data_IF_331693957242
#
_entry.id   IF_331693957242
#
_cell.length_a   1.000
_cell.length_b   1.000
_cell.length_c   1.000
_cell.angle_alpha   90.00
_cell.angle_beta   90.00
_cell.angle_gamma   90.00
#
_symmetry.space_group_name_H-M   'P 1'
#
loop_
_entity.id
_entity.type
_entity.pdbx_description
1 polymer ?
#
# COMPACT_ATOMS: atom_id res chain seq x y z
N UNK A 1 23.19 -21.62 16.70
CA UNK A 1 22.07 -20.98 16.90
C UNK A 1 22.18 -20.52 15.04
N UNK A 2 21.74 -20.68 14.18
CA UNK A 2 22.23 -19.97 12.99
C UNK A 2 21.04 -19.34 12.39
N UNK A 3 21.74 -18.33 12.39
CA UNK A 3 20.17 -16.95 11.49
C UNK A 3 20.23 -17.23 10.07
N UNK A 4 18.41 -17.27 10.02
CA UNK A 4 18.73 -18.24 8.95
C UNK A 4 18.33 -16.53 8.12
N UNK A 5 18.58 -16.30 6.41
CA UNK A 5 18.73 -14.82 6.28
C UNK A 5 17.25 -14.66 5.86
N UNK A 6 16.65 -13.18 5.95
CA UNK A 6 15.29 -13.27 5.68
C UNK A 6 15.05 -13.18 3.67
N UNK A 7 15.09 -14.50 3.82
CA UNK A 7 14.89 -14.57 2.18
C UNK A 7 13.34 -14.03 1.88
N UNK A 8 13.19 -13.26 0.90
CA UNK A 8 11.70 -12.90 0.25
C UNK A 8 11.11 -13.94 -0.36
N UNK A 9 10.40 -14.47 0.51
CA UNK A 9 9.75 -15.78 0.79
C UNK A 9 7.91 -15.53 -0.40
N UNK A 10 8.56 -14.96 -0.94
CA UNK A 10 7.57 -14.45 -2.58
C UNK A 10 6.95 -16.05 -3.05
N UNK A 11 7.59 -16.90 -2.58
CA UNK A 11 6.96 -18.97 -2.96
C UNK A 11 6.90 -19.51 -2.13
N UNK A 12 5.83 -20.25 -1.73
CA UNK A 12 5.41 -21.56 -0.82
C UNK A 12 6.90 -22.10 -0.43
N UNK A 13 7.42 -22.62 0.35
CA UNK A 13 8.53 -23.59 0.89
C UNK A 13 8.75 -24.64 -0.33
N UNK A 14 9.50 -24.54 -1.16
CA UNK A 14 10.31 -25.60 -1.93
C UNK A 14 9.98 -27.10 -1.07
N UNK A 15 9.35 -27.94 -1.77
CA UNK A 15 9.24 -29.49 -1.25
C UNK A 15 7.48 -29.76 -0.96
N UNK A 16 6.44 -28.69 -0.74
CA UNK A 16 4.91 -29.06 -0.87
C UNK A 16 4.30 -28.62 -2.29
N UNK A 17 5.15 -30.21 -3.00
CA UNK A 17 4.17 -30.04 -4.61
C UNK A 17 2.28 -30.20 -4.18
N UNK A 18 1.94 -30.86 -2.83
CA UNK A 18 0.66 -30.73 -2.66
C UNK A 18 0.12 -29.50 -2.93
N UNK A 19 0.66 -28.28 -2.35
CA UNK A 19 -0.22 -27.07 -2.56
C UNK A 19 -0.20 -26.52 -3.69
N UNK A 20 0.65 -26.63 -4.59
CA UNK A 20 1.00 -26.50 -6.16
C UNK A 20 0.17 -26.60 -7.04
N UNK A 21 -0.29 -28.17 -6.91
CA UNK A 21 -1.28 -28.94 -7.63
C UNK A 21 -2.46 -28.04 -7.40
N UNK A 22 -2.76 -27.88 -6.13
CA UNK A 22 -4.12 -26.88 -5.61
C UNK A 22 -4.25 -25.67 -6.30
N UNK A 23 -3.33 -24.54 -6.13
CA UNK A 23 -2.94 -23.90 -6.81
C UNK A 23 -3.44 -23.86 -8.43
N UNK A 24 -2.85 -24.82 -9.33
CA UNK A 24 -2.76 -25.15 -10.82
C UNK A 24 -4.80 -25.34 -11.10
N UNK A 25 -5.01 -25.95 -9.84
CA UNK A 25 -6.55 -26.33 -10.77
C UNK A 25 -7.10 -25.15 -10.46
N UNK A 26 -6.98 -24.29 -8.56
CA UNK A 26 -7.17 -23.12 -9.04
C UNK A 26 -7.32 -21.91 -10.31
N UNK A 27 -5.95 -22.25 -10.47
CA UNK A 27 -6.17 -21.48 -11.63
C UNK A 27 -6.82 -21.38 -12.92
N UNK A 28 -6.41 -23.29 -12.95
CA UNK A 28 -7.68 -23.88 -14.12
C UNK A 28 -8.97 -23.21 -14.39
N UNK A 29 -9.44 -23.20 -13.41
CA UNK A 29 -10.85 -22.39 -12.80
C UNK A 29 -10.92 -21.49 -13.59
N UNK A 30 -10.09 -20.19 -12.62
CA UNK A 30 -9.98 -19.11 -13.04
C UNK A 30 -9.91 -18.79 -14.68
N UNK A 31 -8.71 -19.71 -15.46
CA UNK A 31 -9.10 -19.16 -16.61
C UNK A 31 -10.31 -19.55 -17.55
N UNK A 32 -10.93 -20.74 -17.04
CA UNK A 32 -12.20 -21.58 -17.71
C UNK A 32 -13.18 -20.66 -17.19
N UNK A 33 -13.64 -20.43 -16.38
CA UNK A 33 -14.36 -19.73 -16.11
C UNK A 33 -14.77 -17.85 -15.79
N UNK A 34 -13.77 -17.28 -15.37
CA UNK A 34 -13.39 -16.22 -15.61
C UNK A 34 -12.96 -15.57 -16.80
N UNK A 35 -11.62 -16.02 -17.64
CA UNK A 35 -11.18 -15.52 -18.45
C UNK A 35 -12.10 -15.71 -19.94
N UNK A 36 -12.68 -16.63 -19.95
CA UNK A 36 -13.75 -17.29 -20.60
C UNK A 36 -14.89 -16.20 -21.15
N UNK A 37 -15.20 -15.49 -20.67
CA UNK A 37 -16.18 -14.30 -20.01
C UNK A 37 -15.65 -13.14 -20.90
N UNK A 38 -14.72 -12.69 -21.39
CA UNK A 38 -13.95 -11.65 -22.20
C UNK A 38 -13.64 -12.13 -23.37
N UNK A 39 -14.08 -11.00 -24.81
CA UNK A 39 -14.68 -11.10 -26.10
C UNK A 39 -12.84 -11.37 -26.17
N UNK A 40 -12.05 -10.79 -25.80
CA UNK A 40 -10.33 -10.71 -26.51
C UNK A 40 -10.10 -12.12 -25.76
N UNK A 41 -9.76 -13.02 -26.43
CA UNK A 41 -8.91 -13.92 -26.73
C UNK A 41 -7.81 -13.60 -27.32
N UNK A 42 -6.63 -13.53 -26.65
CA UNK A 42 -5.36 -14.32 -26.72
C UNK A 42 -5.43 -15.43 -26.97
N UNK A 43 -6.09 -15.96 -27.97
CA UNK A 43 -6.17 -17.67 -28.50
C UNK A 43 -4.84 -18.78 -28.03
N UNK A 44 -4.65 -19.32 -27.35
CA UNK A 44 -3.57 -20.44 -26.86
C UNK A 44 -3.36 -21.17 -28.33
N UNK A 45 -3.90 -20.90 -29.70
CA UNK A 45 -3.82 -21.52 -30.67
C UNK A 45 -3.65 -20.76 -31.79
N UNK A 46 -2.24 -20.69 -31.78
CA UNK A 46 -1.42 -19.49 -33.49
C UNK A 46 -2.53 -20.14 -34.74
N UNK A 47 -3.23 -21.19 -35.15
CA UNK A 47 -3.49 -21.45 -36.15
C UNK A 47 -5.34 -20.34 -36.59
N UNK A 48 -5.97 -20.24 -35.11
CA UNK A 48 -7.26 -19.56 -35.13
C UNK A 48 -6.70 -17.93 -35.33
N UNK A 49 -5.42 -17.60 -35.13
CA UNK A 49 -5.02 -16.21 -35.15
C UNK A 49 -5.25 -15.35 -35.90
N UNK A 50 -5.45 -15.99 -37.30
CA UNK A 50 -5.87 -15.28 -39.05
C UNK A 50 -5.03 -13.86 -39.10
N UNK A 51 -5.51 -13.01 -39.14
CA UNK A 51 -5.36 -11.42 -39.49
C UNK A 51 -5.75 -10.31 -38.47
N UNK A 52 -6.05 -11.04 -37.52
CA UNK A 52 -6.96 -10.35 -36.07
C UNK A 52 -6.09 -9.14 -35.42
N UNK A 53 -6.36 -7.76 -35.73
CA UNK A 53 -5.66 -6.66 -35.11
C UNK A 53 -5.78 -6.81 -33.53
N UNK A 54 -5.26 -7.69 -32.84
CA UNK A 54 -5.29 -7.26 -31.63
C UNK A 54 -5.13 -5.79 -30.24
N UNK A 55 -4.17 -5.11 -31.26
CA UNK A 55 -4.34 -4.32 -30.45
C UNK A 55 -5.54 -3.05 -30.98
N UNK A 56 -6.41 -2.84 -31.49
CA UNK A 56 -7.40 -2.22 -31.81
C UNK A 56 -8.63 -1.94 -31.18
N UNK A 57 -8.93 -3.41 -30.27
CA UNK A 57 -9.92 -4.20 -30.15
C UNK A 57 -10.08 -4.07 -28.46
N UNK A 58 -8.74 -3.79 -27.87
CA UNK A 58 -8.89 -4.72 -26.38
C UNK A 58 -9.68 -3.34 -25.37
N UNK A 59 -10.62 -3.63 -25.22
CA UNK A 59 -11.50 -3.29 -24.36
C UNK A 59 -11.77 -2.77 -23.13
N UNK A 60 -10.69 -3.67 -22.22
CA UNK A 60 -10.50 -3.60 -21.03
C UNK A 60 -9.50 -2.79 -20.58
N UNK A 61 -9.24 -1.78 -19.41
CA UNK A 61 -8.32 -1.50 -19.05
C UNK A 61 -7.78 -2.62 -18.02
N UNK A 62 -6.75 -2.36 -17.54
CA UNK A 62 -5.91 -3.26 -16.14
C UNK A 62 -6.84 -2.84 -15.44
N UNK A 63 -7.49 -1.95 -14.59
CA UNK A 63 -8.23 -1.75 -13.52
C UNK A 63 -9.99 -2.18 -13.82
N UNK A 64 -10.51 -2.27 -15.14
CA UNK A 64 -11.01 -3.48 -15.41
C UNK A 64 -11.33 -4.54 -15.08
N UNK A 65 -10.04 -5.23 -15.78
CA UNK A 65 -9.83 -6.80 -15.54
C UNK A 65 -9.32 -6.94 -14.22
N UNK A 66 -8.90 -6.25 -12.95
CA UNK A 66 -8.75 -6.33 -11.66
C UNK A 66 -10.17 -6.48 -11.07
N UNK A 67 -10.93 -4.98 -11.52
CA UNK A 67 -11.98 -5.03 -10.77
C UNK A 67 -12.90 -6.16 -10.95
N UNK A 68 -13.28 -6.51 -12.20
CA UNK A 68 -14.13 -7.78 -12.87
C UNK A 68 -13.22 -8.70 -11.94
N UNK A 69 -12.33 -9.34 -11.94
CA UNK A 69 -11.31 -10.51 -11.18
C UNK A 69 -11.98 -10.59 -8.98
N UNK A 70 -11.76 -9.05 -8.85
CA UNK A 70 -12.54 -9.17 -7.37
C UNK A 70 -13.92 -9.72 -7.65
N UNK A 71 -14.90 -8.76 -8.64
CA UNK A 71 -16.28 -9.11 -8.55
C UNK A 71 -16.42 -10.88 -8.71
N UNK A 72 -15.61 -11.86 -9.55
CA UNK A 72 -16.09 -13.08 -9.59
C UNK A 72 -15.62 -13.72 -8.78
N UNK A 73 -14.30 -13.42 -8.21
CA UNK A 73 -13.86 -14.15 -6.63
C UNK A 73 -14.95 -13.97 -5.78
N UNK A 74 -14.75 -12.67 -5.44
CA UNK A 74 -16.02 -12.60 -4.15
C UNK A 74 -17.56 -13.19 -4.68
N UNK A 75 -17.87 -12.48 -5.26
CA UNK A 75 -19.55 -12.48 -5.91
C UNK A 75 -19.72 -13.87 -6.88
N UNK A 76 -18.95 -14.46 -7.39
CA UNK A 76 -19.04 -15.89 -8.18
C UNK A 76 -18.43 -17.22 -7.43
N UNK A 77 -16.92 -16.91 -7.05
CA UNK A 77 -16.24 -17.80 -7.16
C UNK A 77 -16.58 -18.42 -6.23
N UNK A 78 -16.70 -17.57 -4.91
CA UNK A 78 -17.12 -18.02 -3.17
C UNK A 78 -18.52 -18.08 -2.94
N UNK A 79 -19.33 -17.73 -3.83
CA UNK A 79 -20.25 -18.16 -3.66
C UNK A 79 -21.23 -19.22 -4.13
N UNK A 80 -20.43 -20.23 -5.00
CA UNK A 80 -21.01 -21.18 -5.92
C UNK A 80 -20.78 -22.85 -5.63
N UNK A 81 -21.67 -23.66 -5.10
CA UNK A 81 -21.62 -24.37 -4.61
C UNK A 81 -20.25 -25.50 -5.71
N UNK A 82 -19.40 -26.42 -4.60
CA UNK A 82 -18.31 -26.79 -5.40
C UNK A 82 -18.29 -28.13 -4.58
N UNK A 83 -17.91 -29.36 -5.14
CA UNK A 83 -18.49 -30.57 -5.41
C UNK A 83 -17.39 -31.06 -4.10
N UNK A 84 -16.03 -30.75 -4.28
CA UNK A 84 -14.81 -30.84 -3.35
C UNK A 84 -14.92 -30.27 -1.70
N UNK A 85 -16.47 -29.33 -1.60
CA UNK A 85 -16.63 -29.30 -0.14
C UNK A 85 -18.32 -29.36 0.06
N UNK A 86 -18.43 -30.83 -0.63
CA UNK A 86 -19.76 -31.76 -0.49
C UNK A 86 -20.86 -30.96 -0.79
N UNK A 87 -21.16 -29.55 -1.54
CA UNK A 87 -21.82 -28.89 -2.55
C UNK A 87 -21.82 -27.75 -1.89
N UNK A 88 -21.39 -27.45 -0.18
CA UNK A 88 -21.10 -25.97 0.22
C UNK A 88 -20.52 -25.40 -0.94
N UNK A 89 -20.78 -23.95 -0.96
CA UNK A 89 -19.91 -23.27 -1.48
C UNK A 89 -19.13 -22.60 -0.33
N UNK A 90 -17.73 -22.24 -0.98
CA UNK A 90 -16.52 -21.72 -0.22
C UNK A 90 -16.82 -20.69 0.77
N UNK A 91 -17.95 -19.52 0.64
CA UNK A 91 -18.63 -18.98 1.99
C UNK A 91 -19.06 -19.15 2.69
N UNK A 92 -20.38 -20.42 2.48
CA UNK A 92 -20.54 -21.01 3.04
C UNK A 92 -19.51 -22.39 4.08
N UNK A 93 -19.15 -23.12 3.60
CA UNK A 93 -17.57 -23.66 4.49
C UNK A 93 -16.70 -23.20 5.27
N UNK A 94 -16.32 -21.79 4.96
CA UNK A 94 -15.60 -21.06 5.38
C UNK A 94 -16.21 -20.50 6.46
N UNK A 95 -17.93 -19.97 6.78
CA UNK A 95 -18.25 -19.35 7.67
C UNK A 95 -18.67 -20.45 9.09
N UNK A 96 -18.91 -21.66 8.77
CA UNK A 96 -19.03 -23.04 9.12
C UNK A 96 -17.55 -23.26 9.66
N UNK A 97 -16.83 -22.95 9.18
CA UNK A 97 -15.19 -23.57 10.01
C UNK A 97 -15.19 -22.53 10.41
N UNK A 98 -15.16 -20.93 10.82
CA UNK A 98 -15.44 -20.04 11.67
C UNK A 98 -16.12 -20.09 12.74
N UNK A 99 -17.45 -20.52 12.68
CA UNK A 99 -18.14 -20.76 13.94
C UNK A 99 -17.53 -21.88 14.56
N UNK A 100 -17.15 -22.84 14.24
CA UNK A 100 -16.67 -24.19 14.68
C UNK A 100 -15.49 -24.22 15.55
N UNK A 101 -14.71 -23.48 15.10
CA UNK A 101 -13.08 -23.52 15.51
C UNK A 101 -12.71 -21.73 15.64
N UNK A 102 -13.13 -20.71 15.39
CA UNK A 102 -13.02 -19.29 15.58
C UNK A 102 -12.01 -19.22 14.65
N UNK A 103 -12.03 -17.34 14.43
CA UNK A 103 -10.83 -16.82 13.90
C UNK A 103 -9.88 -17.15 14.25
N UNK A 104 -8.20 -17.20 13.15
CA UNK A 104 -6.90 -17.58 13.79
C UNK A 104 -6.73 -16.03 14.20
N UNK A 105 -5.80 -15.56 15.26
CA UNK A 105 -5.29 -14.70 15.80
C UNK A 105 -5.45 -13.93 14.98
N UNK A 106 -5.55 -12.52 14.57
CA UNK A 106 -4.65 -11.77 13.42
C UNK A 106 -3.37 -11.30 13.87
N UNK A 107 -2.83 -11.13 12.68
CA UNK A 107 -1.06 -10.58 13.24
C UNK A 107 -0.99 -9.32 13.36
N UNK A 108 -0.59 -9.19 14.41
CA UNK A 108 0.23 -8.44 15.40
C UNK A 108 0.67 -7.30 13.63
N UNK A 109 -0.25 -5.70 14.52
CA UNK A 109 0.24 -4.61 13.29
C UNK A 109 1.48 -4.34 12.98
N UNK A 110 2.49 -4.67 14.07
CA UNK A 110 4.18 -4.24 14.07
C UNK A 110 4.66 -5.33 12.85
N UNK A 111 4.23 -7.00 13.57
CA UNK A 111 4.43 -7.93 12.92
C UNK A 111 3.98 -7.92 11.15
N UNK A 112 2.70 -7.47 10.89
CA UNK A 112 2.44 -7.41 9.79
C UNK A 112 3.43 -6.15 8.82
N UNK A 113 3.33 -5.12 9.16
CA UNK A 113 4.29 -4.17 9.08
C UNK A 113 6.00 -4.57 8.80
N UNK A 114 6.52 -5.22 10.22
CA UNK A 114 8.05 -5.60 9.96
C UNK A 114 7.84 -6.75 8.76
N UNK A 115 6.75 -7.48 8.17
CA UNK A 115 6.75 -8.33 7.05
C UNK A 115 6.91 -7.91 5.89
N UNK A 116 5.71 -6.82 5.88
CA UNK A 116 5.09 -6.84 4.51
C UNK A 116 5.31 -5.37 3.81
N UNK A 117 5.58 -4.58 5.00
CA UNK A 117 5.83 -3.33 4.84
C UNK A 117 7.12 -2.77 3.49
N UNK A 118 6.67 -1.42 3.37
CA UNK A 118 7.71 -1.50 2.36
C UNK A 118 8.84 -0.81 2.62
N UNK A 119 10.19 -1.24 2.16
CA UNK A 119 11.77 -1.40 2.84
C UNK A 119 12.43 0.36 2.68
N UNK A 120 12.89 0.89 3.27
CA UNK A 120 13.32 2.28 3.09
C UNK A 120 14.79 2.22 4.03
N UNK A 121 15.54 3.46 3.60
CA UNK A 121 16.72 3.60 4.95
C UNK A 121 17.02 4.73 4.76
N UNK A 122 16.95 5.37 5.99
CA UNK A 122 16.84 6.53 6.56
C UNK A 122 18.03 6.59 7.44
N UNK A 123 18.78 8.02 7.73
CA UNK A 123 19.49 8.79 8.77
C UNK A 123 18.62 9.29 9.54
N UNK A 124 19.10 9.15 11.16
CA UNK A 124 18.51 9.46 12.01
C UNK A 124 19.00 11.16 12.57
N UNK A 125 18.18 11.79 13.00
CA UNK A 125 18.46 13.25 13.59
C UNK A 125 18.03 13.06 15.17
N UNK A 126 18.68 14.15 15.36
CA UNK A 126 17.87 14.70 16.71
C UNK A 126 16.42 14.65 16.94
N UNK A 127 15.61 14.88 16.05
CA UNK A 127 14.09 14.92 15.81
C UNK A 127 13.34 13.45 15.81
N UNK A 128 14.26 12.47 15.43
CA UNK A 128 14.09 11.22 14.92
C UNK A 128 14.51 10.74 13.50
N UNK A 129 13.58 10.19 12.49
CA UNK A 129 14.05 10.05 11.41
C UNK A 129 12.88 10.74 10.49
N UNK A 130 13.33 11.62 9.55
CA UNK A 130 11.99 12.12 8.28
C UNK A 130 11.75 11.49 7.22
N UNK A 131 10.70 11.02 7.19
CA UNK A 131 9.73 10.46 5.99
C UNK A 131 8.33 11.31 5.82
N UNK A 132 8.08 11.31 4.38
CA UNK A 132 7.05 11.99 4.00
C UNK A 132 6.36 13.40 4.06
N UNK A 133 7.84 13.84 4.26
CA UNK A 133 7.75 15.46 5.14
C UNK A 133 7.31 15.66 6.60
N UNK A 134 7.44 14.31 7.39
CA UNK A 134 7.28 14.21 8.58
C UNK A 134 8.39 13.87 9.41
N UNK A 135 8.45 13.95 10.83
CA UNK A 135 9.41 13.93 11.66
C UNK A 135 8.83 12.78 12.75
N UNK A 136 9.10 11.53 12.88
CA UNK A 136 9.09 9.82 13.48
C UNK A 136 9.82 9.71 14.40
N UNK A 137 9.27 9.45 15.67
CA UNK A 137 10.46 9.05 16.48
C UNK A 137 9.66 8.27 17.67
N UNK A 138 10.03 7.70 18.01
CA UNK A 138 10.42 6.77 19.39
C UNK A 138 10.90 6.34 20.24
N UNK A 139 11.38 5.87 21.97
CA UNK A 139 12.31 5.65 22.51
C UNK A 139 13.37 5.26 21.85
N UNK A 140 13.24 3.96 21.73
CA UNK A 140 14.60 3.38 20.87
C UNK A 140 15.02 4.39 20.41
N UNK A 141 14.86 5.41 18.98
CA UNK A 141 15.52 6.64 18.28
C UNK A 141 16.09 6.87 18.92
N UNK A 142 15.39 8.07 19.86
CA UNK A 142 15.74 9.03 20.75
C UNK A 142 17.39 7.99 21.41
N UNK A 143 17.25 7.27 22.36
CA UNK A 143 18.07 6.28 22.95
C UNK A 143 19.16 5.80 21.89
N UNK A 144 19.06 5.31 20.86
CA UNK A 144 20.02 5.02 19.20
C UNK A 144 20.77 6.22 18.87
N UNK A 145 19.95 7.28 19.03
CA UNK A 145 20.96 8.91 18.67
C UNK A 145 21.78 9.23 19.57
N UNK A 146 21.49 8.97 20.89
CA UNK A 146 22.46 9.81 21.81
C UNK A 146 24.00 8.75 22.16
N UNK A 147 23.83 7.43 21.47
CA UNK A 147 24.87 6.75 21.21
C UNK A 147 25.53 6.72 20.00
N UNK A 148 24.89 6.65 18.71
CA UNK A 148 25.61 7.39 17.43
C UNK A 148 24.38 7.93 16.57
N UNK A 149 25.31 9.01 16.46
CA UNK A 149 24.86 10.35 15.77
C UNK A 149 24.62 9.99 14.18
N UNK A 150 25.00 9.30 13.80
CA UNK A 150 25.61 8.65 12.11
C UNK A 150 25.09 7.50 11.58
N UNK A 151 24.05 7.27 12.07
CA UNK A 151 23.38 5.51 12.09
C UNK A 151 22.08 5.84 10.70
N UNK A 152 22.47 5.04 9.77
CA UNK A 152 21.51 4.82 8.59
C UNK A 152 20.90 3.67 9.24
N UNK A 153 19.44 3.68 9.31
CA UNK A 153 18.82 2.41 9.78
C UNK A 153 17.72 2.58 8.20
N UNK A 154 17.40 0.67 8.69
CA UNK A 154 16.08 0.60 8.00
C UNK A 154 14.53 0.65 9.00
N UNK A 155 13.74 0.90 7.82
CA UNK A 155 12.67 1.45 8.22
C UNK A 155 11.55 0.83 7.20
N UNK A 156 10.31 0.31 7.86
CA UNK A 156 9.22 -0.80 6.61
C UNK A 156 7.66 0.33 7.04
N UNK A 157 7.21 0.68 6.13
CA UNK A 157 5.76 1.54 6.47
C UNK A 157 5.01 0.73 5.48
N UNK A 158 3.44 0.94 5.61
CA UNK A 158 2.32 0.55 4.91
C UNK A 158 1.38 1.14 4.46
N UNK A 159 1.87 1.44 3.06
CA UNK A 159 1.67 2.59 1.86
C UNK A 159 -0.22 2.66 2.13
N UNK A 160 -0.92 2.04 2.95
CA UNK A 160 -1.88 2.21 3.21
C UNK A 160 -2.27 3.29 4.37
N UNK A 161 -0.99 3.39 5.39
CA UNK A 161 -1.07 3.88 6.45
C UNK A 161 0.14 4.46 7.06
N UNK A 162 0.50 5.72 7.17
CA UNK A 162 1.47 6.20 6.69
C UNK A 162 1.62 7.07 8.35
N UNK A 163 0.75 6.72 9.14
CA UNK A 163 0.87 7.77 10.49
C UNK A 163 1.64 6.96 11.46
N UNK A 164 2.61 5.53 11.19
CA UNK A 164 3.63 5.12 11.99
C UNK A 164 4.72 4.42 10.81
N UNK A 165 5.85 3.90 11.33
CA UNK A 165 6.81 3.63 10.40
C UNK A 165 7.15 1.96 11.60
N UNK A 166 7.68 1.22 11.09
CA UNK A 166 8.75 0.03 11.79
C UNK A 166 10.11 0.63 11.35
N UNK A 167 11.55 0.59 13.26
CA UNK A 167 12.29 1.22 12.57
C UNK A 167 13.17 -0.12 12.93
N UNK A 168 14.07 -0.24 12.35
CA UNK A 168 14.61 -1.30 12.80
C UNK A 168 16.21 -0.59 13.85
N UNK A 169 15.92 -1.18 15.45
CA UNK A 169 16.93 -0.86 16.20
C UNK A 169 17.61 -1.79 16.78
N UNK A 170 19.13 -2.22 16.68
CA UNK A 170 19.75 -3.20 17.04
C UNK A 170 18.93 -4.78 16.71
N UNK A 171 18.84 -4.58 15.53
CA UNK A 171 18.15 -6.03 15.16
C UNK A 171 16.54 -6.11 15.85
N UNK A 172 16.15 -5.27 16.41
CA UNK A 172 14.54 -5.42 16.75
C UNK A 172 13.41 -4.41 16.20
N UNK A 173 12.45 -4.37 15.78
CA UNK A 173 11.37 -3.67 15.07
C UNK A 173 10.69 -2.68 16.14
N UNK A 174 10.30 -1.37 16.18
CA UNK A 174 9.99 -0.73 17.08
C UNK A 174 8.96 -0.06 16.17
N UNK A 175 7.67 0.73 16.40
CA UNK A 175 6.88 1.44 15.77
C UNK A 175 7.40 2.82 16.11
N UNK A 176 7.32 3.51 15.01
CA UNK A 176 8.19 5.34 15.37
C UNK A 176 6.48 5.78 14.67
N UNK A 177 6.18 6.95 15.38
CA UNK A 177 5.03 7.81 14.92
C UNK A 177 5.10 8.87 14.56
N UNK A 178 4.27 9.35 13.71
CA UNK A 178 4.09 10.82 13.43
C UNK A 178 3.86 11.81 14.37
N UNK A 179 5.00 12.83 14.00
CA UNK A 179 4.95 13.95 15.12
C UNK A 179 3.85 14.87 14.75
N UNK A 180 4.04 15.14 13.50
CA UNK A 180 2.66 16.22 13.24
C UNK A 180 1.65 15.87 13.68
N UNK A 181 1.17 14.88 13.21
CA UNK A 181 0.02 14.11 13.62
C UNK A 181 -0.68 14.23 12.46
N UNK A 182 -0.38 14.45 11.32
CA UNK A 182 -1.08 14.78 10.01
C UNK A 182 -1.28 13.57 8.98
N UNK A 183 -0.55 12.55 9.05
CA UNK A 183 -0.12 11.12 8.40
C UNK A 183 -1.23 10.03 8.85
N UNK A 184 -1.71 10.15 9.90
CA UNK A 184 -2.81 9.01 10.32
C UNK A 184 -3.97 8.30 9.06
N UNK A 185 -4.04 7.38 8.98
CA UNK A 185 -4.99 6.53 8.07
C UNK A 185 -4.54 7.85 7.02
N UNK A 186 -3.96 8.00 6.57
CA UNK A 186 -3.54 8.67 5.02
C UNK A 186 -2.82 7.95 4.26
N UNK A 187 -3.34 7.19 3.11
CA UNK A 187 -2.23 6.18 2.01
C UNK A 187 -1.07 7.11 1.17
N UNK A 188 -0.22 6.05 0.86
CA UNK A 188 0.74 6.88 0.64
C UNK A 188 0.25 7.81 -1.11
N UNK A 189 -0.36 7.00 -1.67
CA UNK A 189 -1.41 8.01 -2.87
C UNK A 189 -2.06 8.80 -2.45
N UNK A 190 -3.31 8.88 -1.35
CA UNK A 190 -3.30 10.52 -0.96
C UNK A 190 -2.31 11.25 -0.34
N UNK A 191 -1.39 10.83 -0.26
CA UNK A 191 0.00 11.90 0.18
C UNK A 191 0.62 12.46 -0.74
N UNK A 192 0.74 11.32 -2.37
CA UNK A 192 1.82 11.71 -3.22
C UNK A 192 0.59 12.32 -4.15
N UNK A 193 -0.70 12.44 -4.19
CA UNK A 193 -1.75 13.00 -5.28
C UNK A 193 -1.71 14.47 -4.85
N UNK A 194 -1.60 14.77 -2.82
CA UNK A 194 -1.51 16.05 -2.19
C UNK A 194 -0.28 16.84 -2.41
N UNK A 195 0.59 16.17 -2.32
CA UNK A 195 2.09 16.46 -2.48
C UNK A 195 2.55 17.31 -4.02
N UNK A 196 1.64 16.39 -5.06
CA UNK A 196 1.76 16.98 -6.24
C UNK A 196 1.73 18.30 -6.64
N UNK A 197 -0.16 18.26 -6.01
CA UNK A 197 -0.71 19.74 -6.15
C UNK A 197 -0.21 20.60 -5.53
N UNK A 198 0.34 20.49 -4.07
CA UNK A 198 0.38 21.68 -3.45
C UNK A 198 2.06 22.28 -4.04
N UNK A 199 2.64 21.34 -4.04
CA UNK A 199 4.36 21.51 -5.00
C UNK A 199 3.96 22.49 -6.51
N UNK A 200 3.02 22.38 -6.84
CA UNK A 200 2.85 23.04 -8.41
C UNK A 200 2.54 24.14 -8.38
N UNK A 201 1.64 24.43 -6.84
CA UNK A 201 1.28 26.00 -6.85
C UNK A 201 1.87 26.63 -5.74
N UNK A 202 2.99 25.62 -4.87
CA UNK A 202 3.10 26.67 -3.73
C UNK A 202 5.12 25.99 -3.86
N UNK A 203 5.76 26.54 -4.86
CA UNK A 203 7.27 26.26 -4.93
C UNK A 203 7.86 26.43 -3.50
N UNK A 204 7.42 27.88 -3.03
CA UNK A 204 8.65 28.63 -1.97
C UNK A 204 8.34 28.58 -0.89
N UNK A 205 6.89 27.85 -0.25
CA UNK A 205 6.70 27.83 1.52
C UNK A 205 5.38 26.52 1.60
N UNK A 206 6.09 25.25 2.30
CA UNK A 206 5.37 24.53 2.37
C UNK A 206 5.87 23.84 3.89
N UNK A 207 6.11 24.67 4.76
CA UNK A 207 5.55 24.34 5.93
C UNK A 207 4.74 24.20 6.34
N UNK A 208 3.74 23.28 6.79
CA UNK A 208 2.06 23.01 6.66
C UNK A 208 2.09 22.30 8.33
N UNK A 209 0.77 22.58 8.83
CA UNK A 209 0.18 22.00 10.32
C UNK A 209 -0.76 20.43 10.01
N UNK A 210 -0.81 19.56 10.60
CA UNK A 210 -1.46 18.62 10.53
C UNK A 210 -2.94 19.31 10.09
N UNK A 211 -3.62 19.91 10.38
CA UNK A 211 -5.11 20.66 10.37
C UNK A 211 -4.88 21.09 8.91
N UNK A 212 -4.07 22.07 8.27
CA UNK A 212 -4.29 22.52 6.63
C UNK A 212 -4.01 21.43 6.13
N UNK A 213 -3.43 20.94 6.32
CA UNK A 213 -3.46 19.31 5.57
C UNK A 213 -4.61 18.15 5.35
N UNK A 214 -5.37 18.14 6.30
CA UNK A 214 -6.58 17.56 6.23
C UNK A 214 -7.28 18.30 5.72
N UNK A 215 -7.60 19.59 6.10
CA UNK A 215 -8.41 20.63 5.17
C UNK A 215 -8.25 20.77 3.85
N UNK A 216 -6.91 20.31 3.26
CA UNK A 216 -6.39 20.34 2.31
C UNK A 216 -6.65 19.12 1.30
N UNK A 217 -6.48 17.99 1.94
CA UNK A 217 -7.20 16.78 1.67
C UNK A 217 -8.52 16.48 1.50
N UNK A 218 -9.66 17.02 2.15
CA UNK A 218 -10.99 17.23 2.04
C UNK A 218 -11.57 18.03 0.89
N UNK A 219 -10.85 19.43 0.58
CA UNK A 219 -11.09 20.11 -0.48
C UNK A 219 -11.12 20.10 -1.42
N UNK A 220 -9.88 18.87 -2.19
CA UNK A 220 -9.31 18.21 -3.22
C UNK A 220 -10.26 17.42 -4.13
N UNK A 221 -11.74 16.76 -3.15
CA UNK A 221 -12.24 15.88 -3.47
C UNK A 221 -11.88 14.31 -4.08
N UNK A 222 -10.76 14.50 -4.43
CA UNK A 222 -9.58 13.05 -4.81
C UNK A 222 -9.42 11.92 -4.16
N UNK A 223 -10.45 11.94 -2.82
CA UNK A 223 -10.23 11.11 -2.20
C UNK A 223 -11.66 10.61 -1.50
N UNK A 224 -11.98 10.02 -3.06
CA UNK A 224 -12.89 8.92 -2.97
C UNK A 224 -12.21 7.83 -2.70
N UNK A 225 -12.64 6.76 -1.54
CA UNK A 225 -12.09 5.05 -0.86
C UNK A 225 -11.36 4.67 -2.45
N UNK A 226 -12.52 5.08 -3.55
CA UNK A 226 -12.72 4.27 -4.86
C UNK A 226 -11.39 4.60 -5.95
N UNK A 227 -11.10 6.03 -5.88
CA UNK A 227 -9.90 6.38 -6.43
C UNK A 227 -8.40 6.51 -6.10
N UNK A 228 -8.69 5.80 -4.40
CA UNK A 228 -7.14 5.45 -3.91
C UNK A 228 -7.08 3.82 -3.99
N UNK A 229 -8.37 3.57 -4.20
CA UNK A 229 -8.38 1.43 -4.43
C UNK A 229 -8.76 1.34 -5.46
N UNK A 230 -8.83 2.14 -6.80
CA UNK A 230 -8.68 1.91 -8.24
C UNK A 230 -7.11 2.10 -8.12
N UNK A 231 -5.98 2.73 -7.64
CA UNK A 231 -4.89 2.89 -7.67
C UNK A 231 -4.12 1.89 -7.09
N UNK A 232 -4.76 1.57 -5.88
CA UNK A 232 -3.98 0.16 -5.51
C UNK A 232 -4.57 -0.99 -6.28
N UNK A 233 -5.37 -0.77 -6.98
CA UNK A 233 -5.31 -2.71 -7.21
C UNK A 233 -4.39 -2.53 -8.76
N UNK A 234 -3.92 -1.82 -9.26
CA UNK A 234 -2.54 -1.53 -10.30
C UNK A 234 -1.51 -1.76 -10.11
N UNK A 235 -1.16 -1.09 -9.33
CA UNK A 235 0.21 -1.11 -8.21
C UNK A 235 0.73 -1.77 -7.08
N UNK A 236 0.85 -2.92 -6.88
CA UNK A 236 0.77 -3.87 -5.88
C UNK A 236 2.15 -3.62 -5.64
N UNK A 237 3.36 -2.87 -5.71
CA UNK A 237 4.77 -2.85 -5.13
C UNK A 237 5.55 -1.54 -5.20
N UNK A 238 5.74 -0.58 -4.98
CA UNK A 238 6.75 0.54 -5.47
C UNK A 238 8.04 0.10 -4.82
N UNK A 239 9.03 -0.06 -5.50
CA UNK A 239 10.62 -0.23 -4.51
C UNK A 239 10.59 1.25 -4.27
N UNK A 240 12.18 0.77 -3.54
CA UNK A 240 12.67 2.04 -2.30
C UNK A 240 13.32 3.11 -3.71
N UNK A 241 13.35 2.75 -4.74
CA UNK A 241 14.27 3.61 -5.59
C UNK A 241 12.96 4.66 -5.90
N UNK A 242 11.91 3.92 -6.57
CA UNK A 242 10.77 4.99 -6.82
C UNK A 242 10.08 5.56 -5.76
N UNK A 243 10.39 5.03 -4.77
CA UNK A 243 9.71 5.93 -3.23
C UNK A 243 10.55 6.99 -2.91
N UNK A 244 11.78 6.71 -3.32
CA UNK A 244 13.00 7.86 -2.87
C UNK A 244 12.66 9.09 -4.27
N UNK A 245 12.52 8.44 -5.76
CA UNK A 245 12.70 9.29 -6.37
C UNK A 245 10.97 9.87 -6.45
N UNK A 246 10.06 9.54 -6.04
CA UNK A 246 8.68 10.12 -5.80
C UNK A 246 9.15 11.11 -4.48
N UNK A 247 9.87 10.79 -3.81
CA UNK A 247 10.31 11.70 -2.37
C UNK A 247 11.41 12.58 -2.70
N UNK A 248 12.22 12.59 -3.31
CA UNK A 248 12.92 13.73 -4.32
C UNK A 248 11.93 14.33 -5.47
N UNK A 249 11.23 13.85 -6.17
CA UNK A 249 10.85 14.85 -7.12
C UNK A 249 9.89 15.35 -6.72
N UNK A 250 8.93 15.13 -5.85
CA UNK A 250 7.54 15.72 -4.54
C UNK A 250 8.14 16.50 -3.97
N UNK A 251 9.33 16.13 -3.22
CA UNK A 251 9.76 16.68 -1.80
C UNK A 251 11.16 17.60 -1.91
N UNK A 252 10.86 18.80 -2.20
CA UNK A 252 11.74 19.78 -1.77
C UNK A 252 10.89 21.07 -1.11
N UNK A 253 10.07 21.23 -0.42
CA UNK A 253 9.30 22.10 0.06
C UNK A 253 8.20 21.62 1.06
N UNK A 254 7.50 20.32 1.02
CA UNK A 254 6.87 20.32 2.08
C UNK A 254 7.46 19.47 3.51
N UNK A 255 6.97 20.26 4.43
CA UNK A 255 7.43 20.02 6.04
C UNK A 255 6.08 20.05 7.01
N UNK A 256 5.86 19.12 7.34
CA UNK A 256 5.12 18.94 8.29
C UNK A 256 5.86 19.35 9.43
N UNK A 257 4.65 20.36 10.48
CA UNK A 257 5.29 20.86 11.58
C UNK A 257 5.14 19.83 12.70
N UNK A 258 6.09 19.88 13.79
CA UNK A 258 5.66 18.91 14.94
C UNK A 258 4.00 19.20 15.50
N UNK A 259 3.04 18.48 16.11
CA UNK A 259 2.00 19.01 16.85
C UNK A 259 1.92 19.93 17.79
N UNK A 260 3.15 20.31 18.59
CA UNK A 260 2.96 20.60 19.62
C UNK A 260 4.04 22.56 19.05
N UNK A 261 4.33 22.41 17.42
CA UNK A 261 4.75 23.72 17.14
C UNK A 261 4.04 25.11 17.38
N UNK A 262 4.53 26.11 18.00
CA UNK A 262 3.48 27.08 18.62
C UNK A 262 3.08 27.77 16.91
N UNK A 263 1.20 27.56 17.21
CA UNK A 263 0.39 28.11 15.94
C UNK A 263 0.62 29.67 15.74
N UNK A 264 1.41 30.01 15.09
CA UNK A 264 1.34 31.84 14.46
C UNK A 264 0.05 31.44 14.21
N UNK A 265 -1.21 32.22 14.36
CA UNK A 265 -2.50 32.38 13.61
C UNK A 265 -2.27 32.71 12.07
N UNK A 266 -2.53 31.53 11.50
CA UNK A 266 -2.77 31.29 9.93
C UNK A 266 -3.46 32.51 9.11
N UNK A 267 -2.91 32.84 8.66
CA UNK A 267 -3.97 33.67 7.32
C UNK A 267 -4.43 33.08 7.22
N UNK A 268 -5.85 33.41 6.38
CA UNK A 268 -6.88 32.39 5.99
C UNK A 268 -5.72 31.98 4.61
N UNK A 269 -5.79 30.52 4.56
CA UNK A 269 -5.04 29.59 3.54
C UNK A 269 -5.62 30.20 2.01
N UNK A 270 -5.17 30.68 1.25
CA UNK A 270 -5.93 31.07 0.42
C UNK A 270 -5.39 30.05 -1.17
N UNK A 271 -4.65 29.05 -0.39
CA UNK A 271 -3.54 28.27 -1.49
C UNK A 271 -4.70 27.57 -2.56
N UNK A 272 -5.96 27.62 -2.29
CA UNK A 272 -7.33 26.91 -3.14
C UNK A 272 -8.43 28.12 -3.79
N UNK A 273 -7.61 29.02 -3.50
CA UNK A 273 -8.91 30.50 -4.13
C UNK A 273 -9.10 30.45 -5.88
N UNK A 274 -8.12 29.92 -5.99
CA UNK A 274 -8.20 29.82 -7.75
C UNK A 274 -8.67 28.31 -8.07
N UNK A 275 -9.93 27.95 -8.33
CA UNK A 275 -9.95 26.87 -8.58
C UNK A 275 -9.06 26.41 -9.68
N UNK A 276 -9.96 24.68 -9.60
CA UNK A 276 -9.20 24.05 -10.64
C UNK A 276 -9.54 24.20 -12.11
N UNK A 277 -8.61 25.04 -12.78
CA UNK A 277 -9.38 24.83 -14.70
C UNK A 277 -8.67 23.45 -14.93
#
# INVERSE_FOLDING_TARGET
>A
MSLVPATRLINPPAGVAKLRSRIERLFGTFASHFVSRFRDRAFSDPVRRGDYASEAEASLTEQDLLGAFVTYIVDVYHQRRHAGLGGESPAQCWDRLVAKYGLPAPVDAMDRRAIFGVELERTISGRGVRVFGADFSCDALRQAYKHNHQRKLRLRFDQMDLGWIAVEVNGIWHPAYDLSGALSGVSFYQWSAFAKTVMAANREQAAMTAGIYHDGLRRLELLSVEAANAAQLGRMTLSAEELDRAERTLGLGLHFLPSDAPTQPAAASNWLEGGFE
#
